data_IF_378708764024
#
_entry.id   IF_378708764024
#
_cell.length_a   1.000
_cell.length_b   1.000
_cell.length_c   1.000
_cell.angle_alpha   90.00
_cell.angle_beta   90.00
_cell.angle_gamma   90.00
#
_symmetry.space_group_name_H-M   'P 1'
#
loop_
_entity.id
_entity.type
_entity.pdbx_description
1 polymer ?
#
# COMPACT_ATOMS: atom_id res chain seq x y z
N UNK A 1 9.19 -2.10 8.92
CA UNK A 1 10.34 -1.68 8.87
C UNK A 1 10.90 -0.47 9.26
N UNK A 2 10.33 0.79 9.93
CA UNK A 2 10.30 1.70 10.16
C UNK A 2 10.18 1.57 11.68
N UNK A 3 8.82 0.79 12.54
CA UNK A 3 9.12 0.63 14.03
C UNK A 3 10.17 0.16 14.76
N UNK A 4 10.96 -0.73 13.89
CA UNK A 4 12.61 -1.59 14.21
C UNK A 4 13.47 -0.28 14.01
N UNK A 5 13.63 0.43 13.23
CA UNK A 5 14.51 1.54 12.98
C UNK A 5 14.32 2.46 14.38
N UNK A 6 13.36 2.91 14.43
CA UNK A 6 12.66 4.11 15.28
C UNK A 6 13.28 3.57 16.76
N UNK A 7 13.04 2.07 17.21
CA UNK A 7 12.96 1.37 18.33
C UNK A 7 15.14 1.56 18.70
N UNK A 8 15.88 1.08 17.48
CA UNK A 8 17.10 1.04 17.70
C UNK A 8 17.59 2.25 17.46
N UNK A 9 16.71 3.71 17.16
CA UNK A 9 17.31 4.79 17.82
C UNK A 9 16.59 5.56 19.38
N UNK A 10 16.43 4.83 19.73
CA UNK A 10 15.85 5.05 21.59
C UNK A 10 13.98 5.56 21.28
N UNK A 11 13.56 5.32 20.28
CA UNK A 11 12.21 5.99 19.81
C UNK A 11 11.44 5.15 20.55
N UNK A 12 10.74 5.08 21.59
CA UNK A 12 8.91 4.06 22.00
C UNK A 12 8.05 4.13 20.60
N UNK A 13 8.08 2.94 20.07
CA UNK A 13 7.42 2.90 19.30
C UNK A 13 6.39 1.67 19.32
N UNK A 14 5.01 1.57 19.30
CA UNK A 14 4.11 0.45 19.40
C UNK A 14 3.33 0.43 17.86
N UNK A 15 3.05 -0.51 17.26
CA UNK A 15 2.29 -1.07 16.50
C UNK A 15 0.86 -1.08 16.93
N UNK A 16 -0.18 -0.47 16.53
CA UNK A 16 -1.48 -0.73 16.93
C UNK A 16 -2.03 -1.40 15.66
N UNK A 17 -2.85 -2.25 15.50
CA UNK A 17 -3.78 -2.76 14.78
C UNK A 17 -5.21 -2.49 14.54
N UNK A 18 -6.04 -2.28 13.82
CA UNK A 18 -7.50 -1.55 14.19
C UNK A 18 -8.34 -2.60 15.13
N UNK A 19 -8.18 -3.79 15.04
CA UNK A 19 -8.88 -4.70 16.23
C UNK A 19 -8.06 -4.51 17.62
N UNK A 20 -7.26 -3.57 17.58
CA UNK A 20 -6.42 -4.15 19.19
C UNK A 20 -7.49 -2.96 20.43
N UNK A 21 -7.98 -3.38 21.24
CA UNK A 21 -8.81 -2.86 22.57
C UNK A 21 -8.14 -1.05 22.53
N UNK A 22 -6.71 -0.87 22.35
CA UNK A 22 -5.93 0.29 22.89
C UNK A 22 -6.21 0.57 21.21
N UNK A 23 -5.98 0.24 19.84
CA UNK A 23 -6.70 0.33 18.99
C UNK A 23 -6.95 2.39 18.56
N UNK A 24 -6.94 2.94 17.45
CA UNK A 24 -7.64 4.34 17.19
C UNK A 24 -9.12 3.91 16.47
N UNK A 25 -9.83 4.50 17.28
CA UNK A 25 -11.16 4.36 17.09
C UNK A 25 -12.20 5.49 17.52
N UNK A 26 -13.24 5.31 16.76
CA UNK A 26 -14.78 6.51 16.99
C UNK A 26 -15.66 5.74 16.37
N UNK A 27 -16.75 6.88 16.89
CA UNK A 27 -18.04 6.56 16.63
C UNK A 27 -18.23 7.47 15.93
N UNK A 28 -19.38 7.34 14.40
CA UNK A 28 -19.83 8.48 13.63
C UNK A 28 -21.61 8.07 14.31
N UNK A 29 -21.78 9.71 13.81
CA UNK A 29 -23.26 9.63 14.04
C UNK A 29 -23.89 9.79 12.71
N UNK A 30 -24.63 8.05 12.75
CA UNK A 30 -25.58 7.74 11.45
C UNK A 30 -26.25 8.78 10.97
N UNK A 31 -26.46 9.44 10.94
CA UNK A 31 -27.18 10.49 10.44
C UNK A 31 -26.44 11.44 9.46
N UNK A 32 -25.59 11.73 10.14
CA UNK A 32 -24.45 12.62 9.32
C UNK A 32 -23.60 11.98 8.37
N UNK A 33 -22.91 10.84 9.11
CA UNK A 33 -21.46 10.41 8.74
C UNK A 33 -20.57 11.18 9.29
N UNK A 34 -20.45 11.44 10.08
CA UNK A 34 -19.67 12.47 10.45
C UNK A 34 -18.94 11.84 12.42
N UNK A 35 -17.66 12.23 12.28
CA UNK A 35 -17.35 11.75 13.91
C UNK A 35 -17.90 12.47 14.45
N UNK A 36 -18.41 11.67 15.77
CA UNK A 36 -18.57 11.98 17.31
C UNK A 36 -17.18 12.49 18.23
N UNK A 37 -16.76 13.84 18.20
CA UNK A 37 -15.14 13.75 18.57
C UNK A 37 -14.52 13.18 19.67
N UNK A 38 -15.81 13.45 20.78
CA UNK A 38 -15.88 13.18 22.14
C UNK A 38 -15.37 11.35 22.25
N UNK A 39 -15.95 10.40 21.70
CA UNK A 39 -15.79 8.93 21.15
C UNK A 39 -14.68 8.20 20.67
N UNK A 40 -13.82 9.79 19.92
CA UNK A 40 -12.44 9.36 19.37
C UNK A 40 -11.54 8.62 20.65
N UNK A 41 -11.18 7.75 20.37
CA UNK A 41 -10.23 6.95 21.42
C UNK A 41 -8.76 6.93 20.80
N UNK A 42 -7.72 7.08 21.32
CA UNK A 42 -6.56 7.52 20.83
C UNK A 42 -5.26 7.05 22.24
N UNK A 43 -4.34 6.46 21.97
CA UNK A 43 -3.14 6.13 22.91
C UNK A 43 -3.38 7.40 23.94
N UNK A 44 -3.38 7.01 25.02
CA UNK A 44 -2.96 8.33 26.00
C UNK A 44 -1.88 8.97 26.13
N UNK A 45 -0.74 7.78 26.16
CA UNK A 45 0.60 8.54 25.81
C UNK A 45 1.20 8.29 24.70
N UNK A 46 0.14 8.82 23.24
CA UNK A 46 0.92 9.19 21.86
C UNK A 46 1.86 11.03 22.06
N UNK A 47 2.28 10.84 21.66
CA UNK A 47 2.94 11.79 21.70
C UNK A 47 3.03 12.25 19.81
N UNK A 48 3.02 11.09 18.91
CA UNK A 48 2.83 11.11 17.62
C UNK A 48 2.18 9.80 17.36
N UNK A 49 1.33 10.41 16.25
CA UNK A 49 0.64 8.81 15.71
C UNK A 49 0.55 8.95 14.18
N UNK A 50 1.49 8.05 13.38
CA UNK A 50 1.29 7.72 12.38
C UNK A 50 0.48 6.61 11.67
N UNK A 51 -0.28 7.12 10.70
CA UNK A 51 -1.54 6.89 10.20
C UNK A 51 -0.88 6.45 8.49
N UNK A 52 -0.84 4.90 7.94
CA UNK A 52 -0.35 4.45 7.27
C UNK A 52 -2.03 4.49 5.86
N UNK A 53 -1.57 4.96 4.82
CA UNK A 53 -2.33 4.71 3.60
C UNK A 53 -4.28 5.00 4.03
N UNK A 54 -3.98 5.99 5.18
CA UNK A 54 -5.28 6.29 5.42
C UNK A 54 -6.53 6.25 4.54
N UNK A 55 -7.54 5.68 4.35
CA UNK A 55 -8.66 6.27 3.46
C UNK A 55 -10.10 6.45 4.14
N UNK A 56 -10.35 5.92 5.26
CA UNK A 56 -10.93 5.76 6.09
C UNK A 56 -11.65 6.79 7.06
N UNK A 57 -12.90 7.28 6.65
CA UNK A 57 -13.55 8.54 6.85
C UNK A 57 -13.47 8.77 8.32
N UNK A 58 -13.56 8.17 9.36
CA UNK A 58 -13.56 8.21 10.80
C UNK A 58 -12.53 8.16 11.04
N UNK A 59 -10.92 8.13 10.65
CA UNK A 59 -9.62 7.86 10.66
C UNK A 59 -9.50 9.19 10.63
N UNK A 60 -9.80 9.90 9.18
CA UNK A 60 -9.74 11.47 8.44
C UNK A 60 -10.32 12.37 9.59
N UNK A 61 -11.51 11.90 9.88
CA UNK A 61 -12.30 13.14 10.31
C UNK A 61 -11.43 13.14 12.22
N UNK A 62 -10.72 12.06 12.58
CA UNK A 62 -10.26 12.03 13.56
C UNK A 62 -8.91 13.01 13.63
N UNK A 63 -8.39 13.16 12.63
CA UNK A 63 -6.94 13.94 12.60
C UNK A 63 -7.08 15.47 13.02
N UNK A 64 -8.00 15.82 12.92
CA UNK A 64 -7.84 17.84 13.29
C UNK A 64 -8.55 17.37 14.91
N UNK A 65 -9.18 16.42 15.34
CA UNK A 65 -8.83 16.35 16.90
C UNK A 65 -8.35 15.72 17.51
N UNK A 66 -7.26 14.71 16.74
CA UNK A 66 -5.93 14.14 17.54
C UNK A 66 -4.79 15.77 17.90
N UNK A 67 -4.87 16.57 16.83
CA UNK A 67 -4.14 17.62 16.39
C UNK A 67 -4.37 18.71 17.79
N UNK A 68 -5.73 18.68 17.86
CA UNK A 68 -6.06 19.63 19.01
C UNK A 68 -5.85 19.04 20.27
N UNK A 69 -5.66 18.14 20.58
CA UNK A 69 -5.36 17.32 21.77
C UNK A 69 -3.93 17.38 22.17
N UNK A 70 -3.19 17.93 21.23
CA UNK A 70 -1.93 17.87 21.09
C UNK A 70 -0.57 16.63 20.87
N UNK A 71 -1.34 16.03 19.84
CA UNK A 71 -0.86 14.84 19.36
C UNK A 71 -0.49 15.17 17.99
N UNK A 72 0.81 14.58 17.43
CA UNK A 72 0.98 15.26 16.35
C UNK A 72 0.69 13.96 15.62
N UNK A 73 0.02 14.35 14.21
CA UNK A 73 -0.36 13.02 13.68
C UNK A 73 0.55 13.45 12.29
N UNK A 74 1.09 12.02 11.65
CA UNK A 74 1.70 11.94 10.51
C UNK A 74 1.30 10.60 9.22
N UNK A 75 0.93 11.14 8.51
CA UNK A 75 0.25 10.55 7.41
C UNK A 75 0.96 10.03 6.33
N UNK A 76 1.71 8.38 6.12
CA UNK A 76 2.04 7.90 5.08
C UNK A 76 1.41 7.36 3.67
N UNK A 77 2.13 7.84 2.47
CA UNK A 77 1.17 7.56 1.50
C UNK A 77 2.43 6.80 0.86
N UNK A 78 2.57 5.41 0.29
CA UNK A 78 3.17 5.38 -0.47
C UNK A 78 2.86 4.23 -2.09
N UNK A 79 1.46 4.68 -2.18
CA UNK A 79 0.58 4.36 -3.49
C UNK A 79 -0.41 5.79 -3.37
N UNK A 80 -0.64 6.06 -4.88
CA UNK A 80 -1.65 6.71 -5.16
C UNK A 80 -3.07 6.36 -5.70
N UNK A 81 -3.57 6.31 -4.62
CA UNK A 81 -4.98 5.81 -4.40
C UNK A 81 -6.10 6.63 -4.93
N UNK A 82 -6.27 7.67 -5.80
CA UNK A 82 -6.55 8.15 -6.88
C UNK A 82 -6.55 7.82 -8.13
N UNK A 83 -5.07 6.97 -8.37
CA UNK A 83 -4.91 6.46 -9.33
C UNK A 83 -4.84 5.14 -9.89
N UNK A 84 -5.39 4.32 -8.60
CA UNK A 84 -5.82 2.46 -8.89
C UNK A 84 -6.60 2.58 -10.28
N UNK A 85 -5.97 1.46 -10.80
CA UNK A 85 -6.40 0.58 -12.02
C UNK A 85 -8.00 0.14 -11.76
N UNK A 86 -8.79 0.40 -13.30
CA UNK A 86 -10.24 0.14 -12.99
C UNK A 86 -9.96 -1.18 -13.00
N UNK A 87 -9.23 -2.29 -13.34
CA UNK A 87 -9.76 -3.60 -12.93
C UNK A 87 -9.23 -4.03 -11.71
N UNK A 88 -8.20 -3.40 -11.09
CA UNK A 88 -7.92 -3.77 -9.47
C UNK A 88 -9.22 -3.25 -9.07
N UNK A 89 -9.45 -4.99 -7.66
CA UNK A 89 -10.46 -4.83 -7.32
C UNK A 89 -11.12 -3.50 -6.24
N UNK A 90 -9.61 -3.25 -5.64
CA UNK A 90 -10.28 -2.01 -4.97
C UNK A 90 -10.82 -0.14 -5.77
N UNK A 91 -10.19 -0.51 -7.17
CA UNK A 91 -10.68 0.53 -7.60
C UNK A 91 -12.31 1.20 -6.87
N UNK A 92 -13.57 0.12 -7.42
CA UNK A 92 -14.26 1.02 -7.02
C UNK A 92 -14.87 1.41 -5.66
N UNK A 93 -14.28 0.58 -4.29
CA UNK A 93 -13.94 1.28 -3.19
C UNK A 93 -13.38 2.47 -2.68
N UNK A 94 -11.92 2.87 -3.85
CA UNK A 94 -11.99 4.26 -3.58
C UNK A 94 -12.50 5.40 -4.34
N UNK A 95 -13.27 5.12 -5.11
CA UNK A 95 -14.17 6.06 -5.60
C UNK A 95 -14.69 6.99 -4.96
N UNK A 96 -14.90 8.17 -4.78
CA UNK A 96 -15.52 9.06 -4.56
C UNK A 96 -17.39 9.11 -4.49
N UNK A 97 -17.15 8.75 -6.12
CA UNK A 97 -18.80 8.75 -6.48
C UNK A 97 -19.34 7.78 -6.61
N UNK A 98 -18.51 6.21 -6.11
CA UNK A 98 -19.25 4.83 -5.80
C UNK A 98 -18.59 4.16 -4.63
N UNK A 99 -18.09 5.33 -3.89
CA UNK A 99 -17.35 4.76 -2.50
C UNK A 99 -18.41 4.62 -1.80
N UNK A 100 -18.28 3.56 -0.71
CA UNK A 100 -18.44 3.78 0.79
C UNK A 100 -18.04 5.19 0.95
N UNK A 101 -19.23 6.20 1.76
CA UNK A 101 -18.84 7.13 2.33
C UNK A 101 -17.46 6.98 3.67
N UNK A 102 -17.31 5.38 3.89
CA UNK A 102 -16.75 5.36 4.65
C UNK A 102 -15.02 4.79 4.22
N UNK A 103 -14.88 5.01 2.99
CA UNK A 103 -13.32 4.81 2.51
C UNK A 103 -13.46 5.26 0.83
N UNK A 104 -12.45 6.02 0.90
CA UNK A 104 -12.60 6.95 -0.41
C UNK A 104 -11.00 7.82 -0.37
N UNK A 105 -10.40 7.79 -1.83
CA UNK A 105 -9.22 8.47 -2.30
C UNK A 105 -9.19 9.77 -1.85
N UNK A 106 -10.92 10.19 -1.90
CA UNK A 106 -11.01 11.53 -1.68
C UNK A 106 -10.49 11.76 0.27
N UNK A 107 -10.82 10.89 0.99
CA UNK A 107 -10.77 10.76 2.92
C UNK A 107 -9.02 10.72 2.82
N UNK A 108 -8.54 10.03 1.54
CA UNK A 108 -6.99 9.74 2.26
C UNK A 108 -6.37 11.22 1.59
N UNK A 109 -6.73 12.08 0.39
CA UNK A 109 -6.15 13.34 0.02
C UNK A 109 -6.77 14.01 1.63
N UNK A 110 -7.48 14.35 1.98
CA UNK A 110 -8.03 15.27 3.14
C UNK A 110 -7.37 14.64 4.36
N UNK A 111 -7.21 13.66 4.27
CA UNK A 111 -5.93 12.95 5.91
C UNK A 111 -4.98 13.79 5.72
N UNK A 112 -4.25 13.65 4.72
CA UNK A 112 -2.98 14.33 4.44
C UNK A 112 -3.22 15.89 4.17
N UNK A 113 -3.92 16.71 3.82
CA UNK A 113 -4.38 17.97 4.15
C UNK A 113 -4.33 18.45 5.82
N UNK A 114 -5.08 17.77 6.46
CA UNK A 114 -4.96 17.89 8.29
C UNK A 114 -3.80 17.57 8.81
N UNK A 115 -3.10 16.10 8.41
CA UNK A 115 -2.20 16.25 8.86
C UNK A 115 -0.87 16.78 9.49
N UNK A 116 -0.38 16.80 10.48
CA UNK A 116 0.97 17.40 11.26
C UNK A 116 2.08 17.73 9.41
N UNK A 117 1.95 15.93 8.93
CA UNK A 117 3.59 16.12 8.55
C UNK A 117 3.19 14.84 7.34
N UNK A 118 3.22 14.89 6.33
CA UNK A 118 2.54 13.71 5.33
C UNK A 118 3.99 13.06 4.52
N UNK A 119 4.51 11.94 4.77
CA UNK A 119 5.86 11.16 4.27
C UNK A 119 5.11 9.95 3.03
N UNK A 120 5.95 10.59 2.28
CA UNK A 120 5.50 9.50 0.69
C UNK A 120 6.88 9.17 0.32
N UNK A 121 6.73 7.86 -0.39
CA UNK A 121 7.82 7.24 -0.86
C UNK A 121 8.62 7.76 -2.12
N UNK A 122 7.52 8.66 -2.75
CA UNK A 122 8.54 9.15 -4.34
C UNK A 122 8.05 11.07 -4.13
N UNK A 123 9.22 11.83 -5.29
CA UNK A 123 8.49 13.34 -5.14
C UNK A 123 6.78 13.41 -5.89
N UNK A 124 6.99 12.63 -6.56
CA UNK A 124 5.60 12.42 -7.45
C UNK A 124 4.62 12.14 -6.57
N UNK A 125 4.48 11.39 -5.15
CA UNK A 125 3.47 11.47 -4.33
C UNK A 125 3.29 12.64 -3.68
N UNK A 126 4.85 13.44 -2.94
CA UNK A 126 4.92 14.64 -2.57
C UNK A 126 3.87 15.68 -3.38
N UNK A 127 4.10 15.84 -4.26
CA UNK A 127 3.18 16.88 -5.41
C UNK A 127 2.02 16.60 -5.20
N UNK A 128 1.60 15.22 -4.76
CA UNK A 128 -0.19 14.62 -4.99
C UNK A 128 -0.39 15.02 -3.77
N UNK A 129 -0.09 14.74 -2.71
CA UNK A 129 -0.73 14.60 -1.04
C UNK A 129 -0.18 15.55 -0.50
N UNK A 130 0.97 16.29 -0.53
CA UNK A 130 1.39 17.65 0.26
C UNK A 130 1.74 18.86 -0.40
N UNK A 131 0.25 19.83 -1.40
CA UNK A 131 0.94 20.58 -1.69
C UNK A 131 0.74 21.12 -1.51
N UNK A 132 0.72 21.10 0.62
CA UNK A 132 0.95 22.49 1.62
C UNK A 132 2.25 22.71 1.85
N UNK A 133 2.70 22.14 1.13
CA UNK A 133 4.54 22.23 1.36
C UNK A 133 4.76 21.52 3.25
N UNK A 134 4.07 20.63 3.79
CA UNK A 134 4.11 19.58 5.10
C UNK A 134 4.52 18.68 4.75
N UNK A 135 5.53 18.22 3.95
CA UNK A 135 5.83 16.74 3.57
C UNK A 135 7.24 16.55 3.09
N UNK A 136 7.72 15.47 3.52
CA UNK A 136 8.83 14.77 3.09
C UNK A 136 8.78 13.52 2.37
N UNK A 137 9.81 13.27 1.65
CA UNK A 137 9.83 12.22 0.88
C UNK A 137 11.15 11.04 1.70
N UNK A 138 9.96 10.40 1.89
CA UNK A 138 11.16 8.92 2.63
C UNK A 138 10.62 7.90 1.75
N UNK A 139 12.18 7.44 1.12
CA UNK A 139 12.75 6.51 0.27
C UNK A 139 11.69 4.89 0.36
N UNK A 140 11.09 4.29 0.00
CA UNK A 140 11.14 3.32 0.15
C UNK A 140 12.60 2.36 0.39
N UNK A 141 13.01 1.64 2.00
CA UNK A 141 14.19 1.23 2.02
C UNK A 141 14.21 -0.83 2.34
N UNK A 142 15.44 -1.55 2.16
CA UNK A 142 15.07 -2.50 2.55
C UNK A 142 16.16 -2.59 3.39
N UNK A 143 15.91 -3.77 4.22
CA UNK A 143 16.88 -3.99 5.52
C UNK A 143 18.19 -4.56 4.86
N UNK A 144 19.39 -4.00 5.25
CA UNK A 144 20.26 -4.18 4.76
C UNK A 144 21.05 -5.27 4.80
N UNK A 145 20.43 -6.90 5.82
CA UNK A 145 20.68 -7.66 5.17
C UNK A 145 20.25 -8.52 3.64
N UNK A 146 19.26 -7.84 3.03
CA UNK A 146 18.54 -8.30 1.50
C UNK A 146 20.32 -8.05 0.91
N UNK A 147 21.09 -7.16 1.06
CA UNK A 147 22.34 -7.32 0.40
C UNK A 147 23.24 -8.11 0.62
N UNK A 148 23.06 -9.22 1.69
CA UNK A 148 24.10 -9.85 2.26
C UNK A 148 23.15 -11.52 1.41
N UNK A 149 22.50 -11.34 1.04
CA UNK A 149 21.68 -12.74 0.29
C UNK A 149 22.31 -13.73 -0.86
N UNK A 150 22.61 -14.56 -0.91
CA UNK A 150 23.25 -15.57 -1.83
C UNK A 150 23.31 -14.38 -3.42
N UNK A 151 23.98 -14.38 -4.34
CA UNK A 151 23.39 -13.89 -5.33
C UNK A 151 23.98 -15.09 -6.28
N UNK A 152 23.52 -15.26 -7.09
CA UNK A 152 23.20 -16.30 -8.11
C UNK A 152 23.62 -15.92 -9.32
N UNK A 153 25.07 -15.50 -10.02
CA UNK A 153 25.16 -15.74 -11.53
C UNK A 153 23.87 -16.29 -12.31
N UNK A 154 22.44 -16.32 -12.62
CA UNK A 154 21.61 -16.97 -12.95
C UNK A 154 21.20 -16.31 -14.28
N UNK A 155 21.14 -16.18 -15.58
CA UNK A 155 20.57 -15.58 -16.07
C UNK A 155 18.95 -15.44 -16.10
N UNK A 156 18.18 -15.48 -15.03
CA UNK A 156 17.12 -15.48 -14.68
C UNK A 156 16.21 -14.29 -14.55
N UNK A 157 15.25 -13.87 -14.61
CA UNK A 157 14.31 -13.05 -14.63
C UNK A 157 12.97 -12.97 -13.90
N UNK A 158 12.75 -12.41 -12.75
CA UNK A 158 11.36 -12.27 -12.08
C UNK A 158 10.78 -11.91 -11.84
N UNK A 159 9.16 -12.04 -11.62
CA UNK A 159 8.28 -11.02 -11.04
C UNK A 159 7.85 -11.63 -9.55
N UNK A 160 7.53 -10.18 -8.84
CA UNK A 160 7.25 -10.88 -7.69
C UNK A 160 5.75 -10.11 -7.37
N UNK A 161 4.51 -10.18 -7.24
CA UNK A 161 3.56 -9.45 -7.02
C UNK A 161 2.60 -9.92 -6.63
N UNK A 162 0.82 -9.33 -6.29
CA UNK A 162 -0.10 -9.75 -6.20
C UNK A 162 -1.34 -9.36 -7.21
N UNK A 163 -1.36 -10.73 -8.15
CA UNK A 163 -2.12 -10.54 -9.71
C UNK A 163 -3.60 -10.07 -9.43
N UNK A 164 -4.37 -10.09 -8.54
CA UNK A 164 -5.56 -9.43 -8.01
C UNK A 164 -5.40 -8.14 -8.28
N UNK A 165 -4.66 -7.44 -7.65
CA UNK A 165 -4.33 -6.32 -7.03
C UNK A 165 -3.32 -5.50 -8.55
N UNK A 166 -2.81 -6.35 -9.08
CA UNK A 166 -2.18 -5.95 -10.44
C UNK A 166 -2.51 -6.75 -11.54
N UNK A 167 -3.63 -6.55 -11.88
CA UNK A 167 -3.95 -7.24 -12.94
C UNK A 167 -3.44 -7.06 -13.94
N UNK A 168 -3.21 -5.84 -14.47
CA UNK A 168 -2.20 -5.34 -15.83
C UNK A 168 -0.94 -5.46 -16.22
N UNK A 169 -0.12 -5.89 -14.79
CA UNK A 169 0.94 -6.30 -15.04
C UNK A 169 2.05 -7.12 -15.66
N UNK A 170 1.18 -8.39 -15.96
CA UNK A 170 1.64 -9.49 -16.39
C UNK A 170 1.56 -8.87 -18.24
N UNK A 171 0.45 -8.48 -18.21
CA UNK A 171 -0.18 -7.95 -19.51
C UNK A 171 0.73 -7.14 -20.47
N UNK A 172 0.82 -5.94 -19.61
CA UNK A 172 2.10 -5.11 -20.09
C UNK A 172 3.74 -5.91 -19.92
N UNK A 173 4.21 -6.61 -19.63
CA UNK A 173 5.47 -7.02 -19.80
C UNK A 173 5.22 -8.37 -20.21
N UNK A 174 4.54 -8.81 -20.85
CA UNK A 174 4.00 -10.47 -21.62
C UNK A 174 5.07 -10.40 -22.91
N UNK A 175 4.89 -9.05 -23.84
CA UNK A 175 6.13 -9.71 -24.72
C UNK A 175 7.65 -9.51 -24.77
N UNK A 176 7.58 -8.66 -23.72
CA UNK A 176 9.02 -8.63 -22.71
C UNK A 176 9.56 -10.07 -22.42
N UNK A 177 8.88 -10.81 -21.87
CA UNK A 177 8.93 -12.13 -20.75
C UNK A 177 8.85 -12.70 -21.95
N UNK A 178 7.93 -13.09 -23.06
CA UNK A 178 8.09 -13.79 -24.17
C UNK A 178 9.18 -14.04 -25.07
N UNK A 179 9.92 -12.90 -25.34
CA UNK A 179 11.34 -12.72 -25.87
C UNK A 179 12.20 -13.14 -25.40
N UNK A 180 12.36 -13.39 -24.33
CA UNK A 180 13.34 -13.57 -23.09
C UNK A 180 13.18 -14.86 -22.97
N UNK A 181 12.05 -15.31 -22.48
CA UNK A 181 11.97 -16.84 -22.52
C UNK A 181 12.44 -17.91 -24.00
N UNK A 182 11.98 -17.26 -24.89
CA UNK A 182 12.21 -17.37 -26.61
C UNK A 182 13.80 -17.67 -26.63
N UNK A 183 14.79 -16.64 -25.77
CA UNK A 183 16.33 -16.45 -26.00
C UNK A 183 16.73 -17.27 -25.07
N UNK A 184 16.04 -18.35 -24.19
CA UNK A 184 16.60 -18.81 -23.37
C UNK A 184 16.78 -18.90 -22.02
N UNK A 185 16.57 -17.67 -21.32
CA UNK A 185 16.63 -17.03 -20.46
C UNK A 185 14.93 -17.29 -19.57
N UNK A 186 15.62 -17.92 -18.24
CA UNK A 186 14.42 -18.19 -17.10
C UNK A 186 13.58 -17.37 -16.76
N UNK A 187 12.28 -17.66 -16.04
CA UNK A 187 11.68 -16.86 -16.14
C UNK A 187 10.82 -17.55 -14.26
N UNK A 188 11.34 -16.63 -13.84
CA UNK A 188 10.15 -16.78 -12.41
C UNK A 188 9.20 -15.77 -12.35
N UNK A 189 7.74 -16.14 -11.62
CA UNK A 189 7.06 -15.53 -11.36
C UNK A 189 6.22 -16.05 -10.37
N UNK A 190 5.85 -14.88 -9.07
CA UNK A 190 5.97 -15.44 -7.61
C UNK A 190 4.87 -14.47 -7.26
N UNK A 191 4.00 -14.75 -6.55
CA UNK A 191 2.99 -14.26 -5.99
C UNK A 191 2.01 -14.77 -4.91
N UNK A 192 1.39 -14.11 -4.04
CA UNK A 192 0.74 -14.79 -3.22
C UNK A 192 -0.90 -15.66 -3.55
N UNK A 193 -1.70 -15.13 -4.54
CA UNK A 193 -2.45 -15.63 -5.11
C UNK A 193 -2.25 -16.19 -6.99
N UNK A 194 -1.22 -16.87 -6.67
CA UNK A 194 -0.41 -17.32 -8.46
C UNK A 194 -0.43 -18.67 -8.00
N UNK A 195 -1.73 -19.40 -8.78
CA UNK A 195 -1.49 -20.80 -8.85
C UNK A 195 -1.26 -20.82 -10.29
N UNK A 196 0.10 -20.68 -10.20
CA UNK A 196 0.61 -21.27 -11.96
C UNK A 196 -0.55 -22.86 -12.50
N UNK A 197 -1.04 -23.38 -11.81
CA UNK A 197 -2.09 -24.35 -11.78
C UNK A 197 -3.31 -23.61 -12.57
N UNK A 198 -3.33 -22.40 -12.87
CA UNK A 198 -4.68 -21.52 -13.13
C UNK A 198 -3.94 -19.87 -14.10
N UNK A 199 -3.15 -20.12 -14.05
CA UNK A 199 -2.73 -19.44 -15.36
C UNK A 199 -3.64 -19.43 -16.25
N UNK A 200 -4.56 -18.89 -16.58
CA UNK A 200 -5.60 -18.98 -17.36
C UNK A 200 -4.88 -18.89 -18.80
N UNK A 201 -5.51 -19.21 -19.87
CA UNK A 201 -4.91 -19.31 -21.36
C UNK A 201 -4.78 -17.84 -21.87
N UNK A 202 -5.82 -17.14 -21.14
CA UNK A 202 -5.09 -15.76 -21.15
C UNK A 202 -3.63 -14.80 -21.03
N UNK A 203 -3.17 -15.18 -19.58
CA UNK A 203 -1.72 -15.18 -19.33
C UNK A 203 -0.74 -16.35 -20.44
N UNK A 204 -0.86 -17.61 -20.38
CA UNK A 204 -0.14 -18.17 -21.61
C UNK A 204 -0.34 -17.82 -22.70
N UNK A 205 -1.39 -17.08 -23.65
CA UNK A 205 -1.14 -16.51 -24.62
C UNK A 205 -0.54 -15.47 -24.51
N UNK A 206 -1.44 -14.29 -23.32
CA UNK A 206 -0.10 -13.17 -23.49
C UNK A 206 1.23 -13.56 -23.25
N UNK A 207 1.99 -14.49 -22.85
CA UNK A 207 2.99 -14.77 -22.96
C UNK A 207 3.47 -15.55 -23.99
N UNK A 208 2.83 -15.92 -24.97
CA UNK A 208 3.07 -16.47 -25.99
C UNK A 208 3.39 -17.90 -25.89
N UNK A 209 3.27 -18.68 -24.59
CA UNK A 209 3.46 -19.52 -24.13
C UNK A 209 2.54 -20.83 -25.32
N UNK A 210 2.65 -22.30 -25.68
CA UNK A 210 2.31 -23.10 -25.88
C UNK A 210 1.72 -23.71 -24.68
N UNK A 211 0.63 -24.85 -24.51
CA UNK A 211 -0.11 -25.32 -23.65
C UNK A 211 1.25 -26.61 -23.20
N UNK A 212 1.28 -26.11 -21.70
CA UNK A 212 2.69 -27.51 -21.15
C UNK A 212 3.81 -26.73 -20.94
N UNK A 213 3.74 -25.58 -21.53
CA UNK A 213 4.98 -24.70 -21.88
C UNK A 213 5.02 -23.45 -20.91
N UNK A 214 6.09 -23.35 -19.48
CA UNK A 214 5.81 -22.68 -18.25
C UNK A 214 5.52 -23.46 -16.98
N UNK A 215 5.02 -24.65 -17.14
CA UNK A 215 4.63 -25.71 -15.72
C UNK A 215 6.13 -25.90 -15.31
N UNK A 216 5.86 -25.18 -14.11
CA UNK A 216 7.27 -25.71 -13.06
C UNK A 216 6.40 -26.68 -11.83
N UNK A 217 7.77 -27.97 -12.49
CA UNK A 217 7.71 -29.22 -11.79
C UNK A 217 7.41 -28.80 -10.41
N UNK A 218 6.18 -28.45 -9.25
CA UNK A 218 6.49 -28.19 -7.74
C UNK A 218 6.70 -29.74 -7.17
N UNK A 219 8.48 -30.04 -7.12
CA UNK A 219 8.55 -31.24 -6.26
C UNK A 219 9.51 -30.27 -4.98
#
# INVERSE_FOLDING_TARGET
MAARAAKANGVDVRLVMPADREGIGGQVDMRTGKLIPRSLQIPRDADVIMLQRVAMSTLTQGIPEMRRRGVAVVVDMDDDLRRIDPNNPAFWGMRDDHGSPMHSAGNALQACLDATLVTVSTPALLKAYAPHGRGVVLENHVPAWYLDLPHRDSASVGWGGAVHSHPTDLGAMGPAVARLVRGGVEYWGVGADYRFERADDGLRKALGLRPGEGDVDTA
#
